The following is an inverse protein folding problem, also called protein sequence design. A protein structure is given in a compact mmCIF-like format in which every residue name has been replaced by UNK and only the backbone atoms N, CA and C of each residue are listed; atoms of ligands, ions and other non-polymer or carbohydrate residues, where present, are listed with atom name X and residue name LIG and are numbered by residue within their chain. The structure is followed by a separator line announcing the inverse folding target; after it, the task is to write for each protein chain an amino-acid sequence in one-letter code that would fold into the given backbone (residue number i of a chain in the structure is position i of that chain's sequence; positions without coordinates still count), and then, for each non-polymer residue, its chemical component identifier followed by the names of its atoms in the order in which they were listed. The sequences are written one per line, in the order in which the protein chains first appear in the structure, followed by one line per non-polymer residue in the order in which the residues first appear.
data_IF_941984133647
#
_entry.id   IF_941984133647
#
_cell.length_a   1.000
_cell.length_b   1.000
_cell.length_c   1.000
_cell.angle_alpha   90.00
_cell.angle_beta   90.00
_cell.angle_gamma   90.00
#
_symmetry.space_group_name_H-M   'P 1'
#
loop_
_entity.id
_entity.type
_entity.pdbx_description
1 polymer ?
#
# COMPACT_ATOMS: atom_id res chain seq x y z
N UNK A 1 34.03 17.45 29.05
CA UNK A 1 34.10 18.56 27.97
C UNK A 1 32.70 17.74 27.11
N UNK A 2 31.23 18.02 27.04
CA UNK A 2 30.61 17.23 26.40
C UNK A 2 30.00 18.06 25.77
N UNK A 3 30.30 18.12 24.37
CA UNK A 3 29.97 19.09 23.43
C UNK A 3 29.27 17.91 22.20
N UNK A 4 27.59 17.60 22.57
CA UNK A 4 27.45 16.68 21.47
C UNK A 4 25.96 17.33 21.39
N UNK A 5 25.69 18.46 20.39
CA UNK A 5 25.02 19.85 20.12
C UNK A 5 23.85 18.50 19.69
N UNK A 6 22.74 18.60 20.32
CA UNK A 6 21.94 17.90 19.62
C UNK A 6 21.40 18.53 18.12
N UNK A 7 21.84 17.94 17.28
CA UNK A 7 20.89 17.67 15.75
C UNK A 7 19.81 17.45 15.52
N UNK A 8 18.97 18.97 16.49
CA UNK A 8 17.54 18.86 15.65
C UNK A 8 17.10 19.54 14.42
N UNK A 9 16.92 18.44 13.58
CA UNK A 9 16.27 19.17 12.42
C UNK A 9 14.97 20.29 13.00
N UNK A 10 15.50 21.43 12.85
CA UNK A 10 14.21 22.70 13.13
C UNK A 10 14.06 22.70 11.33
N UNK A 11 12.77 21.86 11.74
CA UNK A 11 12.11 22.45 10.24
C UNK A 11 11.72 23.66 10.27
N UNK A 12 11.82 24.14 9.25
CA UNK A 12 10.96 25.54 8.97
C UNK A 12 9.49 26.08 9.19
N UNK A 13 9.41 26.77 10.17
CA UNK A 13 7.27 26.94 10.46
C UNK A 13 6.90 26.96 9.05
N UNK A 14 7.21 27.69 7.68
CA UNK A 14 7.08 28.31 6.75
C UNK A 14 6.92 26.88 6.04
N UNK A 15 7.87 25.80 6.04
CA UNK A 15 7.42 24.96 5.12
C UNK A 15 6.32 23.94 6.00
N UNK A 16 6.06 24.07 6.76
CA UNK A 16 4.56 23.84 8.09
C UNK A 16 3.47 24.35 7.66
N UNK A 17 3.78 25.78 7.43
CA UNK A 17 2.66 26.26 6.41
C UNK A 17 2.18 26.33 5.28
N UNK A 18 3.16 25.64 4.24
CA UNK A 18 2.61 25.66 3.25
C UNK A 18 2.29 24.31 2.85
N UNK A 19 3.13 23.40 3.65
CA UNK A 19 2.50 21.86 3.71
C UNK A 19 0.86 22.18 4.30
N UNK A 20 0.56 22.75 5.38
CA UNK A 20 -0.99 22.69 5.86
C UNK A 20 -1.59 23.83 4.53
N UNK A 21 -1.14 24.60 3.93
CA UNK A 21 -1.88 25.45 2.91
C UNK A 21 -2.44 24.03 1.60
N UNK A 22 -1.29 23.26 1.27
CA UNK A 22 -1.19 22.09 0.44
C UNK A 22 -2.66 20.81 0.69
N UNK A 23 -2.49 20.57 2.05
CA UNK A 23 -3.39 19.80 2.27
C UNK A 23 -4.80 20.21 2.03
N UNK A 24 -5.01 21.80 2.47
CA UNK A 24 -6.33 22.47 2.76
C UNK A 24 -7.03 22.03 0.81
N UNK A 25 -6.43 22.73 0.17
CA UNK A 25 -6.66 23.14 -1.06
C UNK A 25 -6.65 21.28 -1.83
N UNK A 26 -6.03 20.65 -1.41
CA UNK A 26 -6.16 19.22 -1.87
C UNK A 26 -7.71 18.55 -1.15
N UNK A 27 -7.79 19.24 -0.26
CA UNK A 27 -8.91 18.71 0.39
C UNK A 27 -10.15 19.29 0.19
N UNK A 28 -9.85 21.20 -0.25
CA UNK A 28 -11.02 21.26 -1.45
C UNK A 28 -11.70 20.51 -2.58
N UNK A 29 -10.14 20.33 -3.28
CA UNK A 29 -10.32 19.72 -4.61
C UNK A 29 -11.52 18.13 -4.41
N UNK A 30 -10.92 17.58 -3.36
CA UNK A 30 -11.21 16.35 -2.73
C UNK A 30 -12.61 16.50 -2.77
N UNK A 31 -13.48 17.88 -2.03
CA UNK A 31 -14.42 17.75 -1.62
C UNK A 31 -16.04 18.81 -3.13
N UNK A 32 -14.84 19.31 -3.98
CA UNK A 32 -15.44 20.19 -4.88
C UNK A 32 -15.64 19.74 -6.33
N UNK A 33 -14.56 18.58 -6.81
CA UNK A 33 -13.96 17.68 -8.10
C UNK A 33 -13.42 16.89 -7.44
N UNK A 34 -14.17 15.52 -6.95
CA UNK A 34 -14.18 14.81 -6.62
C UNK A 34 -13.21 14.00 -7.25
N UNK A 35 -14.15 13.43 -8.94
CA UNK A 35 -13.37 12.95 -10.43
C UNK A 35 -12.05 13.70 -10.42
N UNK A 36 -11.72 14.72 -10.35
CA UNK A 36 -10.36 15.00 -11.06
C UNK A 36 -8.81 14.86 -10.12
N UNK A 37 -9.16 15.16 -8.49
CA UNK A 37 -8.32 14.69 -7.90
C UNK A 37 -8.34 12.95 -7.62
N UNK A 38 -9.24 12.35 -7.47
CA UNK A 38 -8.85 10.67 -7.69
C UNK A 38 -7.75 10.49 -8.83
N UNK A 39 -8.54 11.51 -10.05
CA UNK A 39 -7.16 10.74 -11.42
C UNK A 39 -5.85 11.27 -10.45
N UNK A 40 -5.90 12.88 -10.10
CA UNK A 40 -4.27 12.95 -10.16
C UNK A 40 -3.75 11.77 -8.45
N UNK A 41 -4.07 11.22 -7.45
CA UNK A 41 -4.03 10.52 -6.47
C UNK A 41 -3.85 8.73 -7.10
N UNK A 42 -4.59 8.85 -7.84
CA UNK A 42 -4.74 7.27 -8.81
C UNK A 42 -3.32 8.00 -9.73
N UNK A 43 -2.86 8.55 -10.24
CA UNK A 43 -1.95 8.97 -11.05
C UNK A 43 -0.54 9.18 -10.46
N UNK A 44 -0.06 9.68 -9.30
CA UNK A 44 0.62 9.73 -8.10
C UNK A 44 0.90 8.32 -7.52
N UNK A 45 0.01 7.32 -7.42
CA UNK A 45 0.18 6.08 -6.91
C UNK A 45 0.83 5.36 -8.00
N UNK A 46 0.51 5.31 -9.52
CA UNK A 46 0.43 4.87 -10.42
C UNK A 46 2.65 4.67 -10.88
N UNK A 47 2.91 5.77 -10.70
CA UNK A 47 4.08 6.59 -10.60
C UNK A 47 4.88 5.85 -9.52
N UNK A 48 4.28 5.82 -8.30
CA UNK A 48 5.17 4.84 -7.39
C UNK A 48 5.17 3.92 -7.09
N UNK A 49 4.09 3.35 -7.52
CA UNK A 49 4.66 1.70 -8.27
C UNK A 49 5.84 1.18 -9.41
N UNK A 50 5.49 2.52 -10.37
CA UNK A 50 6.18 1.80 -11.52
C UNK A 50 7.91 2.22 -10.73
N UNK A 51 8.07 3.34 -9.66
CA UNK A 51 9.79 3.83 -9.82
C UNK A 51 9.78 2.29 -8.63
N UNK A 52 9.07 2.20 -7.78
CA UNK A 52 9.51 1.43 -6.73
C UNK A 52 9.86 -0.01 -7.09
N UNK A 53 8.74 -0.78 -8.24
CA UNK A 53 9.31 -1.72 -8.97
C UNK A 53 10.75 -1.50 -9.41
N UNK A 54 10.92 -0.48 -10.42
CA UNK A 54 12.46 -0.34 -10.59
C UNK A 54 13.34 -0.47 -9.98
N UNK A 55 13.18 0.34 -8.66
CA UNK A 55 14.56 0.04 -7.96
C UNK A 55 14.22 -1.28 -6.57
N UNK A 56 13.23 -2.17 -6.75
CA UNK A 56 13.29 -3.63 -6.53
C UNK A 56 14.34 -4.38 -7.43
N UNK A 57 14.13 -4.45 -8.69
CA UNK A 57 14.74 -4.77 -9.95
C UNK A 57 16.61 -4.26 -10.03
N UNK A 58 16.64 -2.82 -9.51
CA UNK A 58 17.84 -2.71 -9.47
C UNK A 58 18.67 -2.87 -8.15
N UNK A 59 17.96 -3.74 -6.94
CA UNK A 59 18.08 -3.81 -6.03
C UNK A 59 18.45 -5.30 -5.83
N UNK A 60 18.49 -6.07 -6.76
CA UNK A 60 18.56 -7.51 -7.69
C UNK A 60 20.17 -7.37 -7.65
N UNK A 61 20.94 -6.26 -8.01
CA UNK A 61 22.39 -6.50 -8.63
C UNK A 61 23.15 -6.00 -7.13
N UNK A 62 22.70 -5.27 -6.48
CA UNK A 62 23.37 -4.90 -4.71
C UNK A 62 23.33 -5.99 -3.96
N UNK A 63 21.81 -7.19 -3.52
CA UNK A 63 21.79 -8.01 -2.68
C UNK A 63 20.87 -9.12 -3.55
N UNK A 64 21.60 -10.31 -4.03
CA UNK A 64 20.82 -11.26 -4.43
C UNK A 64 20.06 -12.43 -3.48
N UNK A 65 19.90 -11.81 -2.21
CA UNK A 65 19.14 -12.05 -0.89
C UNK A 65 17.77 -12.46 -1.95
N UNK A 66 17.25 -13.07 -1.89
CA UNK A 66 15.73 -13.63 -2.02
C UNK A 66 15.42 -12.57 -3.56
N UNK A 67 16.04 -13.04 -4.09
CA UNK A 67 16.05 -12.35 -5.69
C UNK A 67 15.18 -12.39 -6.18
N UNK A 68 14.41 -13.56 -6.41
CA UNK A 68 12.82 -14.52 -7.26
C UNK A 68 12.48 -13.65 -6.89
N UNK A 69 11.57 -13.07 -5.50
CA UNK A 69 10.87 -12.43 -4.86
C UNK A 69 11.08 -11.03 -5.19
N UNK A 70 12.05 -9.89 -5.27
CA UNK A 70 12.44 -8.92 -5.60
C UNK A 70 12.26 -8.71 -7.35
N UNK A 71 12.74 -9.74 -8.15
CA UNK A 71 12.05 -9.91 -9.55
C UNK A 71 10.81 -10.10 -9.87
N UNK A 72 9.76 -10.56 -9.56
CA UNK A 72 8.65 -11.00 -9.00
C UNK A 72 8.00 -9.62 -9.08
N UNK A 73 8.34 -9.43 -7.81
CA UNK A 73 7.44 -8.32 -7.01
C UNK A 73 7.73 -6.68 -7.68
N UNK A 74 9.03 -6.73 -8.63
CA UNK A 74 9.83 -5.76 -9.17
C UNK A 74 8.75 -5.93 -10.78
N UNK A 75 8.12 -7.35 -11.32
CA UNK A 75 7.90 -6.95 -12.76
C UNK A 75 6.38 -6.70 -12.64
N UNK A 76 5.69 -7.34 -11.08
CA UNK A 76 4.36 -6.85 -10.85
C UNK A 76 4.49 -5.39 -10.57
N UNK A 77 5.53 -4.99 -9.55
CA UNK A 77 5.17 -3.13 -9.36
C UNK A 77 5.08 -2.67 -11.29
N UNK A 78 6.03 -2.58 -11.30
CA UNK A 78 6.09 -1.95 -12.86
C UNK A 78 5.20 -2.34 -13.98
N UNK A 79 4.38 -3.64 -13.95
CA UNK A 79 3.16 -3.89 -15.21
C UNK A 79 2.33 -3.21 -14.07
N UNK A 80 1.81 -3.24 -12.52
CA UNK A 80 0.80 -2.47 -12.05
C UNK A 80 0.71 -0.70 -12.57
N UNK A 81 2.24 -0.35 -12.22
CA UNK A 81 2.00 1.05 -12.60
C UNK A 81 2.27 1.56 -14.22
N UNK A 82 2.36 0.91 -14.82
CA UNK A 82 2.22 0.86 -16.50
C UNK A 82 0.35 0.88 -16.55
N UNK A 83 -0.33 -0.24 -15.72
CA UNK A 83 -1.63 -0.73 -16.16
C UNK A 83 -2.44 0.94 -15.49
N UNK A 84 -2.06 1.35 -14.51
CA UNK A 84 -2.74 2.57 -13.69
C UNK A 84 -2.63 3.68 -14.60
N UNK A 85 -1.24 3.91 -15.11
CA UNK A 85 -1.29 5.08 -15.58
C UNK A 85 -2.02 4.98 -17.38
N UNK A 86 -1.76 4.06 -17.85
CA UNK A 86 -2.57 3.63 -19.06
C UNK A 86 -4.05 3.85 -19.18
N UNK A 87 -4.97 3.95 -17.99
CA UNK A 87 -6.37 3.48 -17.80
C UNK A 87 -6.98 4.28 -16.55
N UNK A 88 -6.94 5.90 -16.21
CA UNK A 88 -6.89 6.58 -15.44
C UNK A 88 -8.51 6.10 -14.50
N UNK A 89 -9.94 6.26 -15.31
CA UNK A 89 -10.93 6.16 -15.16
C UNK A 89 -11.32 4.46 -14.76
N UNK A 90 -10.60 3.73 -15.28
CA UNK A 90 -10.68 1.95 -15.22
C UNK A 90 -9.67 1.57 -13.83
N UNK A 91 -8.68 2.46 -13.84
CA UNK A 91 -7.57 2.56 -12.42
C UNK A 91 -8.02 2.52 -11.03
N UNK A 92 -9.49 3.11 -11.47
CA UNK A 92 -10.27 3.96 -9.97
C UNK A 92 -10.98 2.45 -9.61
N UNK A 93 -11.33 1.30 -10.13
CA UNK A 93 -12.23 -0.17 -9.68
C UNK A 93 -10.75 -0.83 -9.41
N UNK A 94 -9.74 -1.07 -10.64
CA UNK A 94 -9.32 -2.23 -11.03
C UNK A 94 -7.83 -1.77 -9.51
N UNK A 95 -7.52 -0.52 -9.19
CA UNK A 95 -6.59 -0.33 -7.97
C UNK A 95 -7.00 -0.86 -6.64
N UNK A 96 -8.06 -0.78 -6.06
CA UNK A 96 -8.73 -1.06 -5.19
C UNK A 96 -8.92 -2.63 -5.20
N UNK A 97 -9.24 -3.20 -5.97
CA UNK A 97 -9.88 -4.49 -6.20
C UNK A 97 -8.46 -5.18 -6.22
N UNK A 98 -7.56 -4.65 -7.28
CA UNK A 98 -6.22 -5.05 -6.72
C UNK A 98 -5.45 -5.69 -5.34
N UNK A 99 -5.98 -4.21 -4.62
CA UNK A 99 -5.48 -3.98 -2.88
C UNK A 99 -5.78 -4.64 -1.94
N UNK A 100 -7.28 -5.15 -2.29
CA UNK A 100 -8.20 -5.89 -1.65
C UNK A 100 -7.92 -7.33 -1.55
N UNK A 101 -7.34 -7.78 -3.41
CA UNK A 101 -7.46 -8.99 -3.54
C UNK A 101 -5.48 -9.45 -2.72
N UNK A 102 -4.60 -8.54 -2.85
CA UNK A 102 -3.36 -8.27 -2.22
C UNK A 102 -3.47 -8.51 -0.87
N UNK A 103 -4.21 -8.01 0.10
CA UNK A 103 -4.37 -7.91 1.25
C UNK A 103 -5.19 -9.10 1.96
N UNK A 104 -6.03 -9.40 1.28
CA UNK A 104 -6.67 -11.08 1.35
C UNK A 104 -5.72 -12.18 1.50
N UNK A 105 -4.78 -12.19 0.29
CA UNK A 105 -3.99 -12.87 -0.02
C UNK A 105 -2.84 -13.05 1.26
N UNK A 106 -2.11 -12.30 1.52
CA UNK A 106 -1.29 -11.58 2.80
C UNK A 106 -1.71 -12.06 4.28
N UNK A 107 -3.08 -12.09 4.27
CA UNK A 107 -4.12 -11.87 5.34
C UNK A 107 -3.83 -13.80 5.74
N UNK A 108 -4.32 -14.25 4.36
CA UNK A 108 -4.41 -16.05 4.34
C UNK A 108 -2.56 -16.48 4.73
N UNK A 109 -1.54 -15.92 4.25
CA UNK A 109 -0.42 -16.04 4.43
C UNK A 109 0.01 -15.86 5.68
N UNK A 110 -0.18 -14.98 6.27
CA UNK A 110 0.03 -14.48 7.46
C UNK A 110 -0.82 -15.34 8.69
N UNK A 111 -2.12 -15.43 8.10
CA UNK A 111 -2.91 -16.12 9.13
C UNK A 111 -2.36 -17.66 9.17
N UNK A 112 -2.31 -18.60 8.20
CA UNK A 112 -1.54 -19.87 8.31
C UNK A 112 -0.04 -19.66 8.94
N UNK A 113 1.05 -18.76 8.87
CA UNK A 113 2.65 -18.40 9.53
C UNK A 113 2.22 -18.55 10.77
N UNK A 114 1.28 -17.87 11.44
CA UNK A 114 0.92 -17.46 12.83
C UNK A 114 0.13 -18.38 14.11
N UNK A 115 -0.63 -19.32 12.92
CA UNK A 115 -1.64 -20.26 13.07
C UNK A 115 -0.72 -21.81 13.35
N UNK A 116 0.46 -21.86 12.70
CA UNK A 116 1.46 -22.66 12.68
C UNK A 116 2.12 -22.31 13.76
N UNK A 117 2.74 -21.18 14.60
CA UNK A 117 3.16 -20.57 15.59
C UNK A 117 2.67 -20.60 17.03
N UNK A 118 1.54 -20.58 16.86
CA UNK A 118 0.83 -21.55 18.01
C UNK A 118 0.75 -22.60 18.21
N UNK A 119 0.46 -23.26 17.61
CA UNK A 119 0.86 -24.94 17.47
C UNK A 119 2.27 -25.14 18.04
N UNK A 120 2.77 -24.14 17.63
CA UNK A 120 4.76 -24.64 18.00
C UNK A 120 4.79 -24.33 19.66
N UNK A 121 4.37 -23.43 20.27
CA UNK A 121 4.36 -22.79 21.57
C UNK A 121 4.40 -21.74 21.42
N UNK A 122 3.85 -20.69 20.87
CA UNK A 122 3.49 -19.48 20.48
C UNK A 122 2.52 -18.79 21.66
N UNK A 123 1.58 -19.72 21.95
CA UNK A 123 0.70 -19.38 23.39
C UNK A 123 -0.69 -19.17 22.32
N UNK A 124 -1.99 -18.84 23.23
CA UNK A 124 -3.04 -18.51 22.72
C UNK A 124 -3.28 -17.27 21.83
N UNK A 125 -2.40 -16.22 21.72
CA UNK A 125 -2.35 -15.19 20.96
C UNK A 125 -2.23 -15.06 19.71
N UNK A 126 -1.52 -16.12 18.73
CA UNK A 126 -0.62 -16.23 17.56
C UNK A 126 -2.00 -16.98 17.10
N UNK A 127 -2.61 -17.94 17.94
CA UNK A 127 -3.85 -18.34 17.63
C UNK A 127 -5.22 -18.20 17.00
N UNK A 128 -5.58 -17.30 17.59
CA UNK A 128 -6.67 -16.36 17.78
C UNK A 128 -6.29 -15.17 16.29
N UNK A 129 -5.14 -14.37 16.70
CA UNK A 129 -5.27 -13.77 15.73
C UNK A 129 -4.48 -14.41 13.99
N UNK A 130 -3.91 -15.57 13.29
CA UNK A 130 -4.08 -16.25 12.68
C UNK A 130 -5.24 -17.12 12.45
N UNK A 131 -6.40 -17.41 13.09
CA UNK A 131 -7.70 -17.67 12.82
C UNK A 131 -8.56 -16.55 11.95
N UNK A 132 -8.46 -15.33 12.42
CA UNK A 132 -8.84 -13.87 12.03
C UNK A 132 -7.93 -13.38 11.17
N UNK A 133 -7.74 -13.85 11.04
CA UNK A 133 -6.45 -13.40 9.57
C UNK A 133 -6.89 -13.95 8.54
N UNK A 134 -7.18 -15.40 8.45
CA UNK A 134 -7.79 -16.71 7.83
C UNK A 134 -8.96 -16.15 7.41
N UNK A 135 -9.53 -15.90 8.26
CA UNK A 135 -11.42 -15.38 8.16
C UNK A 135 -11.58 -14.11 7.41
N UNK A 136 -10.68 -13.31 8.17
CA UNK A 136 -10.50 -11.53 7.17
C UNK A 136 -9.74 -11.81 5.69
N UNK A 137 -8.93 -12.37 5.34
CA UNK A 137 -8.41 -13.23 4.10
C UNK A 137 -9.63 -14.24 2.91
N UNK A 138 -10.24 -14.88 3.67
CA UNK A 138 -10.98 -15.47 2.53
C UNK A 138 -12.47 -14.43 2.16
N UNK A 139 -12.61 -13.47 3.51
CA UNK A 139 -14.18 -12.49 3.27
C UNK A 139 -13.52 -11.86 2.29
N UNK A 140 -12.43 -10.96 2.60
CA UNK A 140 -11.70 -10.46 1.47
C UNK A 140 -11.94 -11.10 -0.21
N UNK A 141 -11.30 -12.25 -0.16
CA UNK A 141 -11.51 -13.14 -1.49
C UNK A 141 -13.00 -13.51 -1.97
N UNK A 142 -13.55 -13.30 -1.11
CA UNK A 142 -15.24 -13.85 -1.37
C UNK A 142 -15.60 -12.98 -2.66
N UNK A 143 -15.41 -11.44 -2.11
CA UNK A 143 -16.11 -10.98 -2.82
C UNK A 143 -15.18 -9.37 -3.54
N UNK A 144 -14.28 -9.54 -3.88
CA UNK A 144 -13.46 -8.60 -4.46
C UNK A 144 -13.72 -6.88 -5.12
N UNK A 145 -14.81 -7.71 -5.82
CA UNK A 145 -15.94 -6.52 -6.80
C UNK A 145 -16.21 -6.03 -5.21
N UNK A 146 -17.26 -6.59 -4.94
CA UNK A 146 -17.74 -6.11 -3.70
C UNK A 146 -17.08 -4.55 -2.72
N UNK A 147 -16.32 -5.48 -2.22
CA UNK A 147 -14.93 -4.37 -1.57
C UNK A 147 -14.49 -3.32 -2.22
N UNK A 148 -13.97 -2.93 -4.18
CA UNK A 148 -13.95 -2.15 -4.39
C UNK A 148 -15.11 -1.51 -4.71
N UNK A 149 -16.37 -1.94 -5.01
CA UNK A 149 -17.24 -1.10 -5.29
C UNK A 149 -18.14 0.00 -4.13
N UNK A 150 -17.78 -1.16 -3.17
CA UNK A 150 -18.22 0.06 -1.63
C UNK A 150 -17.56 1.42 -1.83
N UNK A 151 -16.42 1.25 -1.71
CA UNK A 151 -15.54 2.54 -1.56
C UNK A 151 -15.81 3.88 -2.21
N UNK A 152 -15.86 3.55 -3.43
CA UNK A 152 -16.24 5.14 -3.52
C UNK A 152 -17.64 4.85 -3.78
N UNK A 153 -18.54 4.44 -3.49
CA UNK A 153 -20.13 5.18 -3.16
C UNK A 153 -19.77 5.28 -1.82
N UNK A 154 -19.37 4.79 -1.09
CA UNK A 154 -19.65 4.94 0.45
C UNK A 154 -18.82 6.66 0.73
N UNK A 155 -18.25 7.09 -0.08
CA UNK A 155 -16.85 8.48 0.35
C UNK A 155 -17.53 9.72 -0.37
#
# INVERSE_FOLDING_TARGET
MVGARDDLVIIPWWLVLIEGIASVIVGAFLLFKPGMTLIVLIQVMGIFWLVGGIFRLIGIFMDRSMWGWKLVGGIIGILAGISVLSYPLWSAVMVPTVFVIVIGVQGLIMGVVTLIMAFKGGGWGPGILGALSIVFGIILLGNPLAGALVLPIVA
#
